data_IF_151728938438
#
_entry.id   IF_151728938438
#
_cell.length_a   1.000
_cell.length_b   1.000
_cell.length_c   1.000
_cell.angle_alpha   90.00
_cell.angle_beta   90.00
_cell.angle_gamma   90.00
#
_symmetry.space_group_name_H-M   'P 1'
#
loop_
_entity.id
_entity.type
_entity.pdbx_description
1 polymer ?
#
# COMPACT_ATOMS: atom_id res chain seq x y z
N UNK A 1 23.71 -15.99 -18.46
CA UNK A 1 22.55 -15.55 -18.15
C UNK A 1 22.86 -15.25 -16.86
N UNK A 2 22.40 -15.70 -15.85
CA UNK A 2 22.61 -15.61 -13.99
C UNK A 2 23.54 -14.57 -13.65
N UNK A 3 24.83 -14.87 -14.49
CA UNK A 3 26.06 -14.41 -14.10
C UNK A 3 26.59 -13.01 -14.19
N UNK A 4 26.05 -12.44 -15.75
CA UNK A 4 25.77 -11.65 -16.22
C UNK A 4 24.63 -10.38 -15.32
N UNK A 5 23.50 -10.71 -15.45
CA UNK A 5 22.55 -10.27 -14.73
C UNK A 5 23.19 -9.65 -13.20
N UNK A 6 24.25 -10.84 -12.18
CA UNK A 6 24.95 -10.20 -10.81
C UNK A 6 25.71 -9.55 -11.31
N UNK A 7 26.36 -9.68 -12.24
CA UNK A 7 27.68 -9.11 -12.53
C UNK A 7 27.30 -7.01 -12.76
N UNK A 8 26.28 -7.29 -13.48
CA UNK A 8 25.66 -5.92 -13.98
C UNK A 8 24.87 -5.26 -12.70
N UNK A 9 24.05 -5.67 -11.92
CA UNK A 9 23.59 -5.56 -10.47
C UNK A 9 24.72 -4.90 -9.68
N UNK A 10 25.99 -5.92 -9.29
CA UNK A 10 26.46 -5.42 -8.58
C UNK A 10 27.76 -4.22 -8.71
N UNK A 11 27.66 -4.38 -10.08
CA UNK A 11 28.33 -2.59 -10.69
C UNK A 11 27.63 -1.33 -10.87
N UNK A 12 26.45 -1.52 -10.97
CA UNK A 12 25.46 -0.46 -11.07
C UNK A 12 24.52 -0.41 -9.81
N UNK A 13 25.02 -1.37 -8.55
CA UNK A 13 24.32 -1.53 -7.35
C UNK A 13 23.49 0.65 -6.67
N UNK A 14 24.63 1.30 -6.83
CA UNK A 14 24.87 2.28 -6.34
C UNK A 14 23.69 2.84 -6.88
N UNK A 15 24.06 3.40 -8.29
CA UNK A 15 22.84 3.93 -9.00
C UNK A 15 21.00 3.51 -9.00
N UNK A 16 21.17 1.67 -9.10
CA UNK A 16 19.85 1.92 -8.14
C UNK A 16 19.27 1.86 -7.03
N UNK A 17 20.35 2.10 -6.23
CA UNK A 17 20.16 2.63 -4.60
C UNK A 17 19.49 3.72 -4.63
N UNK A 18 19.85 4.72 -5.73
CA UNK A 18 19.78 6.31 -5.71
C UNK A 18 18.28 7.00 -6.28
N UNK A 19 18.03 5.96 -7.20
CA UNK A 19 16.49 5.50 -7.52
C UNK A 19 15.50 5.70 -6.39
N UNK A 20 15.74 4.36 -5.84
CA UNK A 20 14.88 4.75 -5.17
C UNK A 20 15.06 5.37 -3.86
N UNK A 21 16.13 6.41 -3.68
CA UNK A 21 16.61 7.45 -2.30
C UNK A 21 15.82 8.60 -2.51
N UNK A 22 15.75 8.64 -4.28
CA UNK A 22 14.87 10.02 -5.04
C UNK A 22 13.33 9.80 -4.85
N UNK A 23 12.57 8.62 -5.24
CA UNK A 23 11.55 8.52 -4.57
C UNK A 23 10.69 8.42 -3.13
N UNK A 24 11.90 7.94 -2.39
CA UNK A 24 11.86 7.92 -0.48
C UNK A 24 11.91 9.63 -0.42
N UNK A 25 12.63 10.40 -0.69
CA UNK A 25 12.10 11.97 -0.60
C UNK A 25 11.22 12.35 -0.77
N UNK A 26 10.80 12.23 -1.88
CA UNK A 26 9.26 12.44 -2.40
C UNK A 26 8.17 12.24 -1.26
N UNK A 27 7.31 13.01 -1.04
CA UNK A 27 6.11 13.11 0.06
C UNK A 27 5.22 12.21 -1.16
N UNK A 28 4.26 11.22 -0.33
CA UNK A 28 3.67 10.46 -1.05
C UNK A 28 2.23 10.03 0.04
N UNK A 29 2.25 10.24 1.10
CA UNK A 29 1.36 10.55 2.21
C UNK A 29 0.06 10.41 1.98
N UNK A 30 -0.96 9.16 1.93
CA UNK A 30 -2.35 9.09 2.30
C UNK A 30 -2.90 10.09 3.05
N UNK A 31 -3.70 10.68 2.77
CA UNK A 31 -4.13 11.85 4.03
C UNK A 31 -5.52 11.10 4.88
N UNK A 32 -5.83 10.68 5.59
CA UNK A 32 -7.31 9.99 6.39
C UNK A 32 -7.45 9.05 5.71
N UNK A 33 -6.72 8.28 5.47
CA UNK A 33 -6.56 6.81 4.53
C UNK A 33 -7.72 7.31 3.34
N UNK A 34 -6.99 7.68 2.37
CA UNK A 34 -8.06 8.25 1.07
C UNK A 34 -9.10 9.63 1.35
N UNK A 35 -9.44 9.78 2.11
CA UNK A 35 -10.64 10.41 2.34
C UNK A 35 -10.50 11.94 2.39
N UNK A 36 -9.86 12.31 2.73
CA UNK A 36 -8.96 13.69 2.12
C UNK A 36 -8.09 14.06 1.35
N UNK A 37 -7.84 12.82 1.02
CA UNK A 37 -6.94 12.52 -0.28
C UNK A 37 -5.66 12.10 -0.42
N UNK A 38 -4.81 12.37 -1.16
CA UNK A 38 -3.17 11.75 -0.75
C UNK A 38 -2.33 12.67 -1.53
N UNK A 39 -1.08 12.54 -1.07
CA UNK A 39 0.31 13.28 -1.76
C UNK A 39 1.25 12.74 -3.30
N UNK A 40 0.32 11.49 -3.62
CA UNK A 40 1.19 10.96 -4.79
C UNK A 40 1.32 11.61 -5.99
N UNK A 41 0.97 12.99 -6.28
CA UNK A 41 0.84 12.88 -7.59
C UNK A 41 2.46 13.36 -7.93
N UNK A 42 3.65 13.94 -6.97
CA UNK A 42 5.15 14.34 -7.41
C UNK A 42 5.87 12.80 -7.23
N UNK A 43 5.46 11.74 -6.91
CA UNK A 43 5.97 10.48 -6.41
C UNK A 43 5.62 9.64 -7.94
N UNK A 44 4.14 9.69 -8.65
CA UNK A 44 3.97 9.21 -9.54
C UNK A 44 4.52 9.98 -11.34
N UNK A 45 4.53 11.04 -10.86
CA UNK A 45 5.35 12.10 -12.01
C UNK A 45 7.03 11.64 -12.40
N UNK A 46 7.40 11.43 -11.29
CA UNK A 46 8.77 10.52 -10.96
C UNK A 46 9.08 9.27 -11.75
N UNK A 47 7.93 8.29 -11.45
CA UNK A 47 7.81 6.72 -11.93
C UNK A 47 7.56 7.24 -13.14
N UNK A 48 6.85 8.25 -13.40
CA UNK A 48 6.41 8.16 -14.82
C UNK A 48 7.93 8.85 -15.77
N UNK A 49 8.65 9.21 -15.32
CA UNK A 49 10.13 10.25 -15.80
C UNK A 49 11.40 8.73 -15.75
N UNK A 50 11.43 8.27 -14.85
CA UNK A 50 11.80 6.60 -14.42
C UNK A 50 11.53 6.07 -15.78
N UNK A 51 10.19 5.28 -15.89
CA UNK A 51 9.83 4.34 -16.62
C UNK A 51 9.89 4.80 -17.80
N UNK A 52 9.71 5.86 -18.36
CA UNK A 52 9.82 6.03 -19.70
C UNK A 52 11.23 6.74 -20.10
N UNK A 53 12.06 6.82 -19.04
CA UNK A 53 13.87 6.76 -19.53
C UNK A 53 14.44 5.09 -20.09
N UNK A 54 13.62 4.67 -18.93
CA UNK A 54 13.70 3.09 -19.26
C UNK A 54 13.36 2.47 -20.25
N UNK A 55 12.17 3.16 -20.85
CA UNK A 55 11.47 2.57 -22.76
C UNK A 55 10.03 2.38 -22.92
N UNK A 56 9.98 2.59 -21.29
CA UNK A 56 8.10 1.79 -21.13
C UNK A 56 7.31 2.71 -22.02
N UNK A 57 6.20 2.54 -22.28
CA UNK A 57 5.14 3.63 -22.32
C UNK A 57 3.99 3.63 -21.28
N UNK A 58 3.97 4.91 -20.94
CA UNK A 58 3.07 4.83 -19.41
C UNK A 58 1.55 5.38 -19.92
N UNK A 59 1.11 5.27 -19.43
CA UNK A 59 -0.58 5.42 -19.13
C UNK A 59 -0.86 5.78 -18.38
N UNK A 60 -1.56 7.36 -17.58
CA UNK A 60 -1.93 7.79 -16.61
C UNK A 60 -3.19 7.50 -16.69
N UNK A 61 -3.75 6.62 -15.89
CA UNK A 61 -5.13 6.38 -15.29
C UNK A 61 -5.76 6.78 -14.20
N UNK A 62 -6.72 7.67 -14.80
CA UNK A 62 -7.50 8.51 -13.41
C UNK A 62 -8.53 7.68 -12.56
N UNK A 63 -8.43 7.93 -11.25
CA UNK A 63 -9.53 7.13 -10.43
C UNK A 63 -10.78 7.47 -10.45
N UNK A 64 -11.83 6.19 -10.42
CA UNK A 64 -12.96 6.42 -10.49
C UNK A 64 -13.87 5.83 -9.52
N UNK A 65 -14.38 6.94 -9.17
CA UNK A 65 -15.19 6.23 -7.91
C UNK A 65 -16.64 5.31 -8.15
N UNK A 66 -16.96 5.54 -9.56
CA UNK A 66 -18.08 4.48 -10.48
C UNK A 66 -17.79 3.23 -10.03
N UNK A 67 -16.28 2.84 -10.80
CA UNK A 67 -15.60 1.92 -10.97
C UNK A 67 -15.26 0.86 -9.19
N UNK A 68 -14.76 1.49 -8.71
CA UNK A 68 -14.82 1.45 -7.37
C UNK A 68 -16.32 0.75 -6.20
N UNK A 69 -17.22 1.76 -6.62
CA UNK A 69 -18.32 1.61 -6.28
C UNK A 69 -19.24 0.39 -7.12
N UNK A 70 -18.69 0.06 -8.79
CA UNK A 70 -18.77 -1.09 -9.30
C UNK A 70 -18.45 -2.57 -8.48
N UNK A 71 -16.66 -2.33 -8.15
CA UNK A 71 -16.11 -3.27 -7.79
C UNK A 71 -16.65 -3.70 -6.17
N UNK A 72 -17.06 -2.71 -5.76
CA UNK A 72 -17.94 -3.18 -4.29
C UNK A 72 -18.86 -4.12 -3.99
N UNK A 73 -20.11 -3.88 -5.38
CA UNK A 73 -21.32 -4.19 -5.83
C UNK A 73 -21.12 -5.90 -6.36
N UNK A 74 -19.93 -6.14 -6.69
CA UNK A 74 -20.13 -7.12 -7.26
C UNK A 74 -18.88 -8.24 -6.47
N UNK A 75 -17.81 -7.82 -6.11
CA UNK A 75 -16.97 -8.78 -5.33
C UNK A 75 -16.68 -7.97 -3.80
N UNK A 76 -17.44 -7.09 -3.29
CA UNK A 76 -17.40 -6.49 -1.76
C UNK A 76 -16.22 -6.14 -1.41
N UNK A 77 -15.36 -5.50 -2.39
CA UNK A 77 -14.29 -4.98 -2.30
C UNK A 77 -14.05 -3.51 -2.55
N UNK A 78 -13.53 -2.48 -1.69
CA UNK A 78 -13.33 -1.04 -1.93
C UNK A 78 -14.24 -0.09 -1.02
N UNK A 79 -13.42 0.81 -0.97
CA UNK A 79 -13.77 2.16 -0.06
C UNK A 79 -14.21 3.37 -0.76
N UNK A 80 -15.67 3.50 -0.24
CA UNK A 80 -16.32 4.92 -1.00
C UNK A 80 -15.93 6.01 -0.48
N UNK A 81 -16.49 7.25 -0.86
CA UNK A 81 -15.94 8.19 -0.74
C UNK A 81 -14.78 8.94 -0.74
N UNK A 82 -13.23 8.40 -0.93
CA UNK A 82 -12.24 8.87 -1.24
C UNK A 82 -12.25 10.43 -2.16
N UNK A 83 -11.27 10.94 -1.51
CA UNK A 83 -11.19 11.91 -2.33
C UNK A 83 -10.02 11.63 -3.49
N UNK A 84 -9.88 11.68 -4.84
CA UNK A 84 -9.35 11.60 -6.15
C UNK A 84 -8.55 12.66 -6.88
N UNK A 85 -8.93 13.84 -6.17
CA UNK A 85 -8.07 15.01 -6.41
C UNK A 85 -6.20 14.77 -6.80
N UNK A 86 -5.84 15.20 -7.86
CA UNK A 86 -4.63 14.89 -8.51
C UNK A 86 -4.24 13.58 -8.12
N UNK A 87 -4.82 12.72 -7.79
CA UNK A 87 -4.33 10.87 -7.58
C UNK A 87 -4.60 10.22 -9.15
N UNK A 88 -3.92 9.61 -9.41
CA UNK A 88 -4.10 8.55 -10.73
C UNK A 88 -3.12 7.24 -10.51
N UNK A 89 -3.66 6.46 -11.51
CA UNK A 89 -2.37 5.19 -11.43
C UNK A 89 -1.48 5.73 -12.69
N UNK A 90 -0.52 4.66 -12.20
CA UNK A 90 0.36 4.68 -13.89
C UNK A 90 0.18 3.60 -14.53
N UNK A 91 0.14 3.18 -15.28
CA UNK A 91 -0.09 1.67 -16.06
C UNK A 91 1.59 1.84 -17.46
N UNK A 92 2.85 1.53 -16.83
CA UNK A 92 3.70 1.34 -17.56
C UNK A 92 4.05 -0.09 -18.21
N UNK A 93 4.33 -0.14 -19.33
CA UNK A 93 4.19 -1.38 -20.21
C UNK A 93 5.67 -0.90 -20.86
N UNK A 94 6.14 -2.31 -20.46
CA UNK A 94 7.62 -2.84 -21.56
C UNK A 94 7.24 -3.61 -22.90
N UNK A 95 7.12 -3.30 -23.77
CA UNK A 95 6.18 -4.56 -24.71
C UNK A 95 4.99 -4.81 -24.47
N UNK A 96 3.62 -4.60 -25.27
CA UNK A 96 2.57 -5.18 -25.73
C UNK A 96 2.16 -6.16 -26.08
N UNK A 97 2.80 -6.19 -27.10
CA UNK A 97 2.71 -6.77 -28.53
C UNK A 97 4.04 -8.42 -28.82
N UNK A 98 4.54 -8.73 -27.86
CA UNK A 98 5.24 -9.69 -27.60
C UNK A 98 4.47 -10.84 -27.67
N UNK A 99 5.14 -12.02 -28.92
CA UNK A 99 4.30 -13.16 -28.82
C UNK A 99 4.74 -13.69 -27.44
N UNK A 100 4.00 -14.23 -25.84
CA UNK A 100 4.59 -14.56 -24.97
C UNK A 100 3.65 -14.21 -23.93
N UNK A 101 4.10 -14.53 -22.88
CA UNK A 101 3.38 -14.55 -21.59
C UNK A 101 3.72 -12.94 -21.24
N UNK A 102 2.71 -12.49 -20.48
CA UNK A 102 2.67 -11.10 -19.77
C UNK A 102 2.83 -11.21 -18.30
N UNK A 103 3.32 -10.42 -17.53
CA UNK A 103 4.12 -10.78 -16.10
C UNK A 103 3.54 -9.39 -15.70
N UNK A 104 2.81 -9.14 -15.07
CA UNK A 104 2.11 -7.91 -14.35
C UNK A 104 2.71 -7.68 -12.32
N UNK A 105 3.41 -6.30 -12.95
CA UNK A 105 4.21 -6.00 -11.50
C UNK A 105 3.04 -4.78 -10.85
N UNK A 106 2.87 -5.35 -9.70
CA UNK A 106 1.90 -4.18 -8.46
C UNK A 106 2.46 -3.77 -7.33
N UNK A 107 2.61 -2.50 -7.52
CA UNK A 107 3.15 -1.83 -6.33
C UNK A 107 2.32 -0.53 -6.31
N UNK A 108 2.46 0.26 -4.74
CA UNK A 108 1.66 1.32 -4.47
C UNK A 108 3.01 2.27 -4.23
N UNK A 109 2.75 3.64 -4.25
CA UNK A 109 3.61 4.62 -4.09
C UNK A 109 3.29 5.40 -3.40
N UNK A 110 1.79 5.33 -2.66
CA UNK A 110 1.37 5.82 -1.12
C UNK A 110 2.13 5.45 -0.22
N UNK A 111 2.15 6.53 1.03
CA UNK A 111 2.88 5.67 2.33
C UNK A 111 1.40 6.22 3.09
N UNK A 112 1.74 5.56 4.49
CA UNK A 112 1.37 6.18 5.90
C UNK A 112 1.88 7.24 6.11
N UNK A 113 0.98 8.17 6.98
CA UNK A 113 1.71 9.22 7.33
C UNK A 113 3.09 9.30 8.75
N UNK A 114 3.98 9.69 8.69
CA UNK A 114 5.32 9.95 9.40
C UNK A 114 4.51 9.14 11.01
N UNK A 115 3.73 9.81 11.52
CA UNK A 115 3.38 10.08 13.25
C UNK A 115 4.38 11.21 13.62
N UNK A 116 4.62 10.98 14.64
CA UNK A 116 5.94 12.08 15.09
C UNK A 116 7.35 11.89 14.98
N UNK A 117 7.59 12.69 14.37
CA UNK A 117 9.04 12.98 13.45
C UNK A 117 10.28 12.90 14.00
N UNK A 118 9.47 13.62 15.70
CA UNK A 118 10.73 13.61 16.75
C UNK A 118 11.42 11.77 17.23
N UNK A 119 10.50 11.43 16.77
CA UNK A 119 10.97 9.81 17.32
C UNK A 119 11.63 9.18 16.38
N UNK A 120 11.69 9.61 15.34
CA UNK A 120 12.49 8.53 14.33
C UNK A 120 14.48 9.17 14.23
N UNK A 121 14.75 7.91 14.08
CA UNK A 121 15.84 7.92 14.49
C UNK A 121 16.89 8.85 13.06
N UNK A 122 16.03 8.61 11.60
CA UNK A 122 16.55 9.83 10.84
C UNK A 122 15.15 10.57 10.11
N UNK A 123 15.55 11.21 9.34
CA UNK A 123 14.25 12.08 8.58
C UNK A 123 13.97 11.26 7.87
N UNK A 124 12.43 11.04 7.86
CA UNK A 124 11.30 9.99 7.24
C UNK A 124 11.86 10.29 5.73
N UNK A 125 11.84 11.47 5.07
CA UNK A 125 12.02 11.94 3.71
C UNK A 125 13.47 12.23 3.14
N UNK A 126 14.39 11.18 3.65
CA UNK A 126 15.55 11.44 3.62
C UNK A 126 15.93 9.98 3.85
N UNK A 127 16.19 9.25 2.65
CA UNK A 127 16.69 8.01 2.46
C UNK A 127 18.33 7.96 3.08
N UNK A 128 18.57 7.47 4.08
CA UNK A 128 19.28 7.47 4.94
C UNK A 128 20.23 6.02 4.69
N UNK A 129 21.52 5.27 4.22
CA UNK A 129 22.12 4.64 4.73
C UNK A 129 23.04 4.18 5.89
N UNK A 130 22.36 3.16 6.39
CA UNK A 130 23.46 3.03 7.91
C UNK A 130 23.46 1.64 8.12
N UNK A 131 24.49 0.84 8.16
CA UNK A 131 24.95 -0.26 8.15
C UNK A 131 24.25 -1.41 7.43
N UNK A 132 24.24 -1.20 6.35
CA UNK A 132 23.82 -1.82 4.85
C UNK A 132 22.54 -1.66 4.75
N UNK A 133 21.81 -1.03 5.67
CA UNK A 133 20.04 -0.32 5.32
C UNK A 133 19.92 0.47 5.18
N UNK A 134 18.82 0.53 4.25
CA UNK A 134 18.37 2.13 3.90
C UNK A 134 16.47 2.44 4.73
N UNK A 135 17.26 3.68 5.18
CA UNK A 135 16.00 3.98 6.34
C UNK A 135 15.13 5.42 5.87
N UNK A 136 13.97 5.29 5.94
CA UNK A 136 12.66 6.31 5.12
C UNK A 136 11.72 5.71 5.11
N UNK A 137 10.65 6.67 5.25
CA UNK A 137 9.63 6.67 5.05
C UNK A 137 9.25 5.61 3.89
N UNK A 138 8.54 4.44 3.74
CA UNK A 138 7.34 4.04 2.51
C UNK A 138 8.72 3.13 1.83
N UNK A 139 10.20 2.91 2.30
CA UNK A 139 11.50 2.60 2.50
C UNK A 139 11.09 0.96 2.18
N UNK A 140 10.13 0.17 2.95
CA UNK A 140 10.08 -1.18 3.32
C UNK A 140 8.59 -1.65 3.02
N UNK A 141 7.52 -0.33 2.84
CA UNK A 141 6.16 -0.53 2.31
C UNK A 141 5.70 1.15 1.55
N UNK A 142 5.65 0.63 0.26
CA UNK A 142 6.37 -0.62 -0.15
C UNK A 142 7.50 0.02 -1.63
N UNK A 143 7.82 1.40 -1.56
CA UNK A 143 8.74 1.88 -2.63
C UNK A 143 10.10 1.17 -3.33
N UNK A 144 10.39 0.43 -2.62
CA UNK A 144 11.55 -0.46 -3.03
C UNK A 144 11.07 -1.54 -3.49
N UNK A 145 9.42 -2.34 -3.84
CA UNK A 145 9.09 -3.19 -4.61
C UNK A 145 8.68 -2.55 -5.41
N UNK A 146 8.14 -1.65 -5.18
CA UNK A 146 7.79 -0.35 -6.76
C UNK A 146 8.86 -0.28 -7.44
N UNK A 147 9.80 -0.08 -7.03
CA UNK A 147 11.52 0.13 -8.00
C UNK A 147 11.76 -0.56 -8.63
N UNK A 148 11.79 -1.86 -7.80
CA UNK A 148 12.54 -2.88 -7.73
C UNK A 148 11.99 -3.87 -9.22
N UNK A 149 10.68 -3.61 -9.06
CA UNK A 149 9.82 -3.74 -10.77
C UNK A 149 10.14 -3.34 -11.63
N UNK A 150 10.63 -1.82 -11.49
CA UNK A 150 10.78 -1.50 -12.95
C UNK A 150 12.05 -1.36 -13.20
N UNK A 151 13.37 -1.63 -12.19
CA UNK A 151 14.60 -1.47 -12.51
C UNK A 151 15.33 -3.25 -12.89
N UNK A 152 14.24 -4.10 -12.51
CA UNK A 152 14.09 -5.45 -13.16
C UNK A 152 14.19 -5.53 -14.49
N UNK A 153 13.85 -4.73 -15.39
CA UNK A 153 13.85 -4.39 -16.53
C UNK A 153 14.84 -3.52 -17.33
N UNK A 154 15.51 -3.01 -16.58
CA UNK A 154 16.24 -1.98 -16.57
C UNK A 154 17.98 -2.42 -16.31
N UNK A 155 17.36 -3.55 -15.42
CA UNK A 155 18.78 -4.65 -14.87
C UNK A 155 19.10 -5.31 -16.53
N UNK A 156 17.82 -5.50 -16.96
CA UNK A 156 17.64 -6.99 -18.40
C UNK A 156 18.74 -5.92 -19.11
N UNK A 157 18.01 -5.04 -19.65
CA UNK A 157 19.02 -4.11 -20.46
C UNK A 157 20.09 -3.20 -20.50
N UNK A 158 20.61 -3.09 -19.31
CA UNK A 158 21.82 -2.81 -18.88
C UNK A 158 23.03 -4.03 -18.85
N UNK A 159 22.50 -5.12 -18.99
CA UNK A 159 22.96 -6.31 -19.02
C UNK A 159 23.09 -6.58 -20.58
N UNK A 160 22.86 -5.68 -21.38
CA UNK A 160 23.10 -6.04 -22.47
C UNK A 160 21.83 -7.34 -23.41
N UNK A 161 20.59 -7.34 -22.97
CA UNK A 161 19.79 -8.90 -22.91
C UNK A 161 18.60 -8.37 -23.30
N UNK A 162 17.89 -9.06 -24.17
CA UNK A 162 16.39 -8.43 -24.00
C UNK A 162 15.40 -9.55 -23.40
N UNK A 163 14.66 -8.68 -22.91
CA UNK A 163 13.02 -8.73 -22.24
C UNK A 163 12.08 -9.53 -23.20
N UNK A 164 12.16 -11.30 -22.40
CA UNK A 164 11.23 -12.25 -23.25
C UNK A 164 9.92 -12.07 -23.13
N UNK A 165 9.34 -11.25 -23.39
CA UNK A 165 7.74 -11.64 -22.85
C UNK A 165 7.63 -9.70 -22.59
N UNK A 166 6.12 -9.78 -22.35
CA UNK A 166 5.54 -8.34 -22.08
C UNK A 166 5.65 -8.51 -20.55
N UNK A 167 5.89 -6.90 -20.33
CA UNK A 167 5.95 -6.22 -18.85
C UNK A 167 4.99 -5.15 -18.65
N UNK A 168 4.11 -5.62 -18.09
CA UNK A 168 2.92 -4.50 -17.14
C UNK A 168 3.59 -4.31 -15.67
N UNK A 169 3.72 -2.77 -15.62
CA UNK A 169 3.62 -2.29 -13.97
C UNK A 169 2.91 -1.36 -13.74
N UNK A 170 2.11 -1.85 -12.65
CA UNK A 170 1.19 -0.89 -12.05
C UNK A 170 1.53 -0.47 -10.95
N UNK A 171 1.99 1.02 -11.08
CA UNK A 171 2.08 1.72 -9.84
C UNK A 171 0.73 2.39 -9.43
N UNK A 172 0.48 2.62 -8.45
CA UNK A 172 -0.84 2.80 -7.91
C UNK A 172 -0.72 3.65 -6.84
N UNK A 173 -1.66 4.21 -6.82
CA UNK A 173 -2.36 5.25 -5.22
C UNK A 173 -3.16 4.57 -4.42
N UNK A 174 -3.46 4.82 -3.47
CA UNK A 174 -4.93 4.80 -2.28
C UNK A 174 -4.63 3.35 -2.01
N UNK A 175 -3.45 2.89 -1.94
CA UNK A 175 -3.45 1.11 -1.29
C UNK A 175 -3.44 1.45 0.40
N UNK A 176 -2.94 2.30 0.91
CA UNK A 176 -2.42 2.86 2.15
C UNK A 176 -4.80 3.32 3.10
N UNK A 177 -5.09 3.39 1.95
CA UNK A 177 -6.54 3.68 2.16
C UNK A 177 -7.50 2.58 2.14
N UNK A 178 -6.91 1.33 1.53
CA UNK A 178 -7.76 0.27 0.70
C UNK A 178 -8.00 -0.25 -0.26
N UNK A 179 -6.76 -0.11 -1.03
CA UNK A 179 -6.76 -0.75 -2.40
C UNK A 179 -7.10 -0.09 -3.21
N UNK A 180 -7.58 0.96 -3.31
CA UNK A 180 -8.61 0.96 -4.90
C UNK A 180 -7.85 1.77 -6.06
N UNK A 181 -6.45 1.58 -5.72
CA UNK A 181 -5.79 1.87 -6.95
C UNK A 181 -6.32 0.78 -7.77
N UNK A 182 -5.65 -0.11 -6.56
CA UNK A 182 -5.34 -1.56 -7.28
C UNK A 182 -6.55 -2.17 -8.26
N UNK A 183 -7.73 -2.14 -7.25
CA UNK A 183 -9.50 -2.11 -7.80
C UNK A 183 -9.47 -1.38 -8.77
N UNK A 184 -9.17 0.26 -9.23
CA UNK A 184 -9.55 0.91 -10.33
C UNK A 184 -8.68 0.05 -11.70
N UNK A 185 -7.65 -0.51 -11.33
CA UNK A 185 -6.66 -0.84 -12.64
C UNK A 185 -7.08 -2.08 -13.11
N UNK A 186 -7.44 -3.41 -12.10
CA UNK A 186 -7.93 -4.39 -12.24
C UNK A 186 -8.99 -3.72 -12.90
N UNK A 187 -10.28 -3.16 -12.54
CA UNK A 187 -11.85 -2.78 -13.06
C UNK A 187 -11.67 -2.05 -14.53
N UNK A 188 -10.63 -1.30 -15.06
CA UNK A 188 -10.32 -1.14 -16.24
C UNK A 188 -9.45 -1.73 -17.16
N UNK A 189 -9.46 -3.77 -16.80
CA UNK A 189 -8.96 -4.41 -17.73
C UNK A 189 -7.57 -4.62 -17.53
N UNK A 190 -6.75 -4.18 -16.51
CA UNK A 190 -5.41 -4.60 -16.52
C UNK A 190 -5.44 -5.92 -16.20
N UNK A 191 -4.97 -6.90 -17.04
CA UNK A 191 -4.48 -8.49 -16.46
C UNK A 191 -3.15 -8.79 -16.76
N UNK A 192 -3.20 -9.83 -16.81
CA UNK A 192 -1.76 -10.85 -17.74
C UNK A 192 -2.02 -12.43 -17.26
N UNK A 193 -0.79 -13.03 -17.49
CA UNK A 193 -0.89 -14.18 -17.15
C UNK A 193 0.16 -14.65 -15.52
N UNK A 194 0.41 -13.52 -15.23
CA UNK A 194 1.25 -14.12 -14.01
C UNK A 194 1.18 -12.32 -13.49
N UNK A 195 0.35 -12.19 -12.02
CA UNK A 195 0.76 -11.06 -11.40
C UNK A 195 2.01 -11.07 -9.69
N UNK A 196 2.75 -9.91 -9.64
CA UNK A 196 3.63 -10.37 -8.32
C UNK A 196 3.35 -8.88 -7.84
N UNK A 197 2.98 -9.29 -6.57
CA UNK A 197 2.66 -7.88 -5.71
C UNK A 197 4.10 -7.42 -4.87
N UNK A 198 4.80 -6.37 -4.98
CA UNK A 198 5.58 -5.91 -4.67
C UNK A 198 5.66 -5.71 -3.20
N UNK A 199 5.04 -6.45 -2.07
CA UNK A 199 4.71 -6.03 -0.59
C UNK A 199 5.74 -6.59 -0.40
N UNK A 200 6.28 -6.40 0.95
CA UNK A 200 7.48 -6.52 1.82
C UNK A 200 6.87 -8.28 2.54
N UNK A 201 7.76 -8.43 1.98
CA UNK A 201 7.41 -10.30 2.59
C UNK A 201 8.76 -10.94 2.92
N UNK A 202 9.86 -10.17 3.49
CA UNK A 202 11.09 -10.85 3.58
C UNK A 202 11.74 -11.77 3.10
N UNK A 203 11.64 -11.41 1.74
CA UNK A 203 11.83 -11.79 0.28
C UNK A 203 11.14 -14.08 0.43
N UNK A 204 9.84 -13.83 1.29
CA UNK A 204 9.33 -15.03 1.10
C UNK A 204 8.10 -14.97 0.17
N UNK A 205 8.05 -16.01 -0.32
CA UNK A 205 6.74 -16.33 -1.29
C UNK A 205 5.76 -16.52 -0.08
N UNK A 206 4.59 -15.19 -0.23
CA UNK A 206 3.24 -15.23 0.72
C UNK A 206 2.47 -15.70 -0.44
N UNK A 207 1.76 -17.16 0.14
CA UNK A 207 0.63 -17.74 -0.71
C UNK A 207 -0.81 -17.50 0.08
N UNK A 208 -1.03 -16.79 0.95
CA UNK A 208 -2.42 -16.37 1.58
C UNK A 208 -2.00 -14.99 2.42
N UNK A 209 -3.39 -14.25 2.92
CA UNK A 209 -3.27 -13.44 3.42
C UNK A 209 -4.67 -13.34 4.34
N UNK A 210 -4.70 -12.38 5.45
CA UNK A 210 -6.07 -12.03 6.02
C UNK A 210 -6.85 -10.89 5.65
N UNK A 211 -7.86 -11.56 5.32
CA UNK A 211 -9.00 -10.13 5.22
C UNK A 211 -9.03 -9.10 6.55
N UNK A 212 -8.99 -7.93 6.62
CA UNK A 212 -9.42 -7.26 7.71
C UNK A 212 -10.73 -6.06 7.40
N UNK A 213 -11.17 -5.30 8.71
CA UNK A 213 -12.55 -4.70 8.51
C UNK A 213 -12.45 -3.46 9.77
N UNK A 214 -12.38 -2.27 9.16
CA UNK A 214 -12.25 -1.23 9.87
C UNK A 214 -14.14 -1.02 10.52
N UNK A 215 -13.98 -1.20 11.39
CA UNK A 215 -15.34 -0.29 12.72
C UNK A 215 -15.20 0.96 13.20
N UNK A 216 -15.93 1.84 13.18
CA UNK A 216 -16.25 3.01 14.21
C UNK A 216 -17.32 2.49 15.06
N UNK A 217 -17.35 3.17 16.46
CA UNK A 217 -17.98 2.46 17.14
C UNK A 217 -18.79 3.84 17.70
N UNK A 218 -20.04 4.45 17.79
CA UNK A 218 -20.30 5.46 18.53
C UNK A 218 -21.38 4.90 19.57
N UNK A 219 -20.30 5.16 21.00
CA UNK A 219 -21.39 5.24 22.17
C UNK A 219 -22.20 6.43 22.39
N UNK A 220 -23.44 6.23 22.48
CA UNK A 220 -23.85 7.73 22.86
C UNK A 220 -24.69 7.95 24.67
N UNK A 221 -24.46 8.82 24.99
CA UNK A 221 -24.57 9.10 26.15
C UNK A 221 -25.86 10.32 27.13
N UNK A 222 -26.45 10.42 27.73
CA UNK A 222 -26.76 11.20 28.62
C UNK A 222 -26.27 12.17 29.74
N UNK A 223 -25.55 13.32 29.36
CA UNK A 223 -24.95 14.19 30.07
C UNK A 223 -26.50 14.94 31.23
N UNK A 224 -25.65 14.29 32.41
CA UNK A 224 -25.94 14.83 33.70
C UNK A 224 -25.36 15.71 34.55
N UNK A 225 -25.92 16.30 35.89
CA UNK A 225 -24.89 16.52 36.69
C UNK A 225 -24.53 15.47 37.80
N UNK A 226 -23.20 15.47 37.95
CA UNK A 226 -22.22 14.32 38.34
C UNK A 226 -22.71 13.46 40.19
N UNK A 227 -23.91 15.05 40.74
CA UNK A 227 -24.38 14.03 41.74
C UNK A 227 -25.48 13.32 41.39
N UNK A 228 -26.17 13.23 40.29
CA UNK A 228 -27.02 12.45 39.84
C UNK A 228 -27.13 11.50 38.23
N UNK A 229 -26.10 11.38 38.83
CA UNK A 229 -25.24 10.34 37.64
C UNK A 229 -26.38 9.27 37.49
N UNK A 230 -26.86 8.33 38.18
CA UNK A 230 -28.16 7.42 38.08
C UNK A 230 -29.51 7.96 36.83
N UNK A 231 -29.42 8.70 37.23
CA UNK A 231 -30.58 9.67 36.00
C UNK A 231 -29.83 9.77 34.66
N UNK A 232 -28.30 9.67 34.65
CA UNK A 232 -27.60 10.30 33.11
C UNK A 232 -27.63 8.69 32.54
N UNK A 233 -26.85 8.60 31.36
CA UNK A 233 -25.84 7.43 30.94
C UNK A 233 -24.33 7.89 30.78
N UNK A 234 -23.30 7.49 31.28
CA UNK A 234 -22.21 7.81 31.41
C UNK A 234 -21.75 6.98 29.89
N UNK A 235 -21.60 7.29 28.41
CA UNK A 235 -20.79 6.69 27.24
C UNK A 235 -19.79 6.12 27.67
N UNK A 236 -18.66 6.88 28.33
CA UNK A 236 -17.48 6.46 28.79
C UNK A 236 -17.27 4.98 29.56
N UNK A 237 -18.38 4.67 30.51
CA UNK A 237 -18.85 3.68 31.11
C UNK A 237 -19.27 2.21 30.12
N UNK A 238 -20.03 2.55 29.32
CA UNK A 238 -20.40 2.03 28.30
C UNK A 238 -19.99 1.54 27.52
N UNK A 239 -18.82 2.56 27.24
CA UNK A 239 -17.71 1.98 26.00
C UNK A 239 -16.63 1.06 26.84
N UNK A 240 -16.71 0.65 27.98
CA UNK A 240 -15.92 0.40 29.03
C UNK A 240 -16.50 -1.18 28.88
N UNK A 241 -17.78 -1.43 29.21
CA UNK A 241 -18.40 -2.76 29.41
C UNK A 241 -18.15 -3.35 27.72
N UNK A 242 -18.71 -2.79 26.66
CA UNK A 242 -18.24 -3.14 25.21
C UNK A 242 -17.10 -3.32 25.01
N UNK A 243 -15.85 -2.89 25.41
CA UNK A 243 -14.61 -3.33 25.00
C UNK A 243 -14.41 -4.66 25.94
N UNK A 244 -14.90 -4.93 26.83
CA UNK A 244 -14.63 -5.99 27.72
C UNK A 244 -15.26 -7.27 26.65
N UNK A 245 -16.41 -6.79 26.48
CA UNK A 245 -17.36 -8.08 25.49
C UNK A 245 -16.38 -8.32 24.16
N UNK A 246 -16.10 -7.27 23.86
CA UNK A 246 -15.21 -7.51 22.37
C UNK A 246 -13.64 -7.98 22.83
N UNK A 247 -13.15 -7.97 24.14
CA UNK A 247 -12.14 -8.92 24.50
C UNK A 247 -12.41 -10.24 24.26
N UNK A 248 -13.58 -10.27 24.95
CA UNK A 248 -13.65 -12.07 25.58
C UNK A 248 -14.50 -12.51 24.47
N UNK A 249 -14.91 -11.77 22.98
CA UNK A 249 -15.09 -12.28 21.63
C UNK A 249 -13.86 -12.58 20.88
N UNK A 250 -12.79 -11.34 20.66
CA UNK A 250 -11.48 -11.82 20.89
C UNK A 250 -11.41 -13.62 21.30
N UNK A 251 -11.22 -13.45 22.26
CA UNK A 251 -10.77 -14.71 23.07
C UNK A 251 -10.95 -15.87 22.42
N UNK A 252 -12.59 -16.03 22.03
CA UNK A 252 -13.18 -16.76 21.93
C UNK A 252 -13.09 -17.20 20.05
N UNK A 253 -12.42 -16.63 19.51
CA UNK A 253 -11.93 -16.52 18.17
C UNK A 253 -10.32 -17.13 18.18
N UNK A 254 -9.93 -16.88 19.05
CA UNK A 254 -8.67 -17.00 19.24
C UNK A 254 -8.59 -18.58 19.78
N UNK A 255 -9.25 -18.90 20.16
CA UNK A 255 -9.69 -20.39 20.62
C UNK A 255 -10.34 -21.47 19.09
N UNK A 256 -11.17 -20.76 18.98
CA UNK A 256 -12.24 -21.66 17.65
C UNK A 256 -11.33 -21.25 16.64
N UNK A 257 -11.43 -20.30 15.77
CA UNK A 257 -10.56 -20.17 14.51
C UNK A 257 -8.96 -20.78 14.11
N UNK A 258 -8.96 -21.73 13.56
CA UNK A 258 -7.54 -21.58 13.34
C UNK A 258 -7.30 -22.31 11.78
N UNK A 259 -6.10 -21.77 11.11
CA UNK A 259 -5.66 -22.16 9.50
C UNK A 259 -4.49 -22.50 9.56
N UNK A 260 -4.41 -23.54 8.56
CA UNK A 260 -3.03 -23.81 8.29
C UNK A 260 -1.62 -23.06 8.15
N UNK A 261 -1.86 -21.99 7.70
CA UNK A 261 -1.45 -20.95 6.59
C UNK A 261 -1.63 -19.14 7.09
N UNK A 262 -2.65 -19.12 8.36
CA UNK A 262 -2.79 -17.71 8.76
C UNK A 262 -2.54 -17.53 10.01
N UNK A 263 -2.69 -16.99 10.96
CA UNK A 263 -2.44 -16.40 12.38
C UNK A 263 -4.63 -16.52 12.01
N UNK A 264 -4.83 -16.87 13.93
CA UNK A 264 -5.84 -16.57 14.35
C UNK A 264 -6.41 -15.33 13.99
N UNK A 265 -7.83 -15.09 13.88
CA UNK A 265 -8.72 -13.65 13.94
C UNK A 265 -8.46 -12.92 14.94
N UNK A 266 -8.00 -11.32 14.90
CA UNK A 266 -7.88 -10.55 15.90
C UNK A 266 -8.68 -9.45 15.90
N UNK A 267 -8.98 -8.61 17.78
CA UNK A 267 -8.95 -7.16 16.94
C UNK A 267 -8.53 -6.29 17.95
N UNK A 268 -7.83 -4.97 17.06
CA UNK A 268 -7.21 -4.11 17.54
C UNK A 268 -8.21 -3.15 17.93
N UNK A 269 -8.04 -2.23 19.12
CA UNK A 269 -8.28 -1.08 19.41
C UNK A 269 -7.14 0.25 19.16
N UNK A 270 -7.69 0.64 17.82
CA UNK A 270 -6.48 1.25 17.18
C UNK A 270 -6.85 2.99 17.96
N UNK A 271 -7.78 3.48 17.60
CA UNK A 271 -8.60 4.80 18.70
C UNK A 271 -9.30 4.72 19.01
N UNK A 272 -9.41 6.02 20.75
CA UNK A 272 -10.68 5.95 21.49
C UNK A 272 -10.48 7.42 21.42
N UNK A 273 -11.81 8.15 21.74
CA UNK A 273 -12.01 9.38 21.74
C UNK A 273 -13.26 9.24 22.91
N UNK A 274 -13.69 10.15 24.17
CA UNK A 274 -14.86 10.35 24.52
C UNK A 274 -14.41 11.45 25.93
N UNK A 275 -15.48 11.59 26.02
CA UNK A 275 -15.79 12.88 27.05
C UNK A 275 -16.22 14.02 26.95
N UNK A 276 -17.00 14.65 27.76
CA UNK A 276 -16.74 16.38 27.43
C UNK A 276 -16.37 17.45 28.35
#
# INVERSE_FOLDING_TARGET
MKKILLDTLNSKKQEYIDYLKELVSIKTEDVGHGILGGLEKEGQEYIEKLANYIGFSVDRQEMSEELIKKAKNIYKEGNLGHNYQDRYNLICKYSDDLPGKTIVFNGHVDTMPPGDISKWKYNPYRATEDNGKLYGLGTADMKSGLIASILAVKLIKDSGLNVPGNVKIMSVVDEEGGGNGTINAVMNGIDGDCCIICEPSEQNLIVAHMGFVFFEVEVKGVSLHCGSKWEGVNAIEKAMLLLQDIKELEHNWLMIYKHPLLPSPTINLGVINGGT
#
